data_IF_165267221980
#
_entry.id   IF_165267221980
#
_cell.length_a   1.000
_cell.length_b   1.000
_cell.length_c   1.000
_cell.angle_alpha   90.00
_cell.angle_beta   90.00
_cell.angle_gamma   90.00
#
_symmetry.space_group_name_H-M   'P 1'
#
loop_
_entity.id
_entity.type
_entity.pdbx_description
1 polymer ?
#
# COMPACT_ATOMS: atom_id res chain seq x y z
N UNK A 1 76.28 24.71 -26.74
CA UNK A 1 75.32 24.54 -25.25
C UNK A 1 74.77 25.48 -25.44
N UNK A 2 72.66 25.17 -25.81
CA UNK A 2 72.03 25.66 -25.95
C UNK A 2 71.45 26.48 -24.79
N UNK A 3 70.72 27.87 -25.16
CA UNK A 3 69.81 28.54 -24.36
C UNK A 3 68.74 28.12 -23.36
N UNK A 4 69.43 30.08 -22.79
CA UNK A 4 68.60 29.89 -21.68
C UNK A 4 67.13 30.34 -22.31
N UNK A 5 66.05 29.86 -21.90
CA UNK A 5 64.60 30.69 -21.59
C UNK A 5 63.87 30.36 -20.45
N UNK A 6 63.86 31.55 -19.92
CA UNK A 6 62.74 31.93 -18.83
C UNK A 6 61.46 32.10 -19.30
N UNK A 7 60.49 31.81 -18.80
CA UNK A 7 59.43 31.53 -18.87
C UNK A 7 58.13 31.64 -17.80
N UNK A 8 57.28 32.54 -17.38
CA UNK A 8 56.91 33.67 -16.29
C UNK A 8 55.56 33.08 -15.98
N UNK A 9 55.19 32.65 -14.75
CA UNK A 9 53.83 32.55 -14.48
C UNK A 9 53.09 33.79 -14.97
N UNK A 10 51.82 33.01 -15.61
CA UNK A 10 50.83 33.90 -15.59
C UNK A 10 49.49 33.01 -15.91
N UNK A 11 48.86 34.15 -14.32
CA UNK A 11 47.62 33.60 -13.62
C UNK A 11 46.72 33.93 -14.58
N UNK A 12 45.90 33.49 -15.74
CA UNK A 12 44.31 34.42 -16.06
C UNK A 12 43.64 33.16 -15.57
N UNK A 13 42.48 33.54 -14.62
CA UNK A 13 41.46 33.59 -14.27
C UNK A 13 40.42 33.54 -15.45
N UNK A 14 39.14 32.20 -16.10
CA UNK A 14 38.25 32.35 -16.31
C UNK A 14 37.53 31.49 -15.95
N UNK A 15 36.38 32.40 -15.52
CA UNK A 15 34.87 31.68 -14.94
C UNK A 15 34.24 31.60 -16.11
N UNK A 16 33.62 30.79 -16.47
CA UNK A 16 32.62 30.38 -16.98
C UNK A 16 31.66 29.74 -16.53
N UNK A 17 30.57 29.86 -16.48
CA UNK A 17 29.59 29.66 -15.68
C UNK A 17 28.89 28.49 -17.02
N UNK A 18 28.73 27.24 -16.42
CA UNK A 18 28.31 26.37 -17.48
C UNK A 18 26.90 25.61 -15.97
N UNK A 19 25.55 26.32 -16.43
CA UNK A 19 24.10 26.32 -15.96
C UNK A 19 23.86 25.15 -16.74
N UNK A 20 24.70 23.35 -16.16
CA UNK A 20 24.08 22.41 -16.81
C UNK A 20 22.73 21.99 -15.31
N UNK A 21 21.47 22.67 -15.80
CA UNK A 21 20.55 22.18 -14.98
C UNK A 21 19.43 22.14 -15.69
N UNK A 22 18.57 20.82 -16.00
CA UNK A 22 17.18 20.92 -16.65
C UNK A 22 17.34 20.50 -18.07
N UNK A 23 18.36 19.53 -18.26
CA UNK A 23 18.42 18.54 -19.36
C UNK A 23 18.10 16.86 -19.19
N UNK A 24 18.94 16.81 -18.05
CA UNK A 24 18.96 14.94 -17.59
C UNK A 24 17.60 14.76 -17.09
N UNK A 25 16.67 15.27 -16.67
CA UNK A 25 15.11 14.90 -15.60
C UNK A 25 14.08 14.31 -16.59
N UNK A 26 14.39 15.42 -18.10
CA UNK A 26 13.48 14.73 -19.27
C UNK A 26 13.10 13.60 -19.91
N UNK A 27 14.62 13.31 -19.84
CA UNK A 27 15.14 11.91 -21.02
C UNK A 27 14.57 10.81 -19.93
N UNK A 28 14.73 10.62 -18.51
CA UNK A 28 14.61 10.12 -17.29
C UNK A 28 12.85 9.60 -17.32
N UNK A 29 12.49 10.94 -17.69
CA UNK A 29 10.91 10.68 -17.19
C UNK A 29 10.12 9.86 -18.90
N UNK A 30 11.11 10.47 -19.54
CA UNK A 30 10.79 9.97 -21.40
C UNK A 30 11.07 8.66 -21.56
N UNK A 31 12.05 8.06 -20.74
CA UNK A 31 12.16 6.52 -21.19
C UNK A 31 11.36 5.66 -20.07
N UNK A 32 10.87 6.19 -18.82
CA UNK A 32 9.97 5.19 -18.41
C UNK A 32 8.43 5.36 -18.79
N UNK A 33 8.27 6.37 -19.89
CA UNK A 33 7.30 6.46 -20.36
C UNK A 33 6.81 5.20 -21.94
N UNK A 34 7.83 5.49 -22.03
CA UNK A 34 8.03 4.12 -23.40
C UNK A 34 8.03 3.06 -22.86
N UNK A 35 6.91 2.18 -23.67
CA UNK A 35 6.36 1.08 -24.03
C UNK A 35 6.14 -0.01 -22.85
N UNK A 36 4.76 0.25 -22.10
CA UNK A 36 3.82 -0.85 -21.50
C UNK A 36 2.78 -0.41 -22.54
N UNK A 37 2.68 -1.40 -23.34
CA UNK A 37 1.60 -1.80 -23.77
C UNK A 37 0.86 -2.61 -23.45
N UNK A 38 -0.23 -3.01 -23.21
CA UNK A 38 -1.01 -4.06 -21.96
C UNK A 38 -1.07 -5.14 -22.38
N UNK A 39 0.30 -5.78 -23.53
CA UNK A 39 -0.77 -7.13 -24.38
C UNK A 39 0.70 -8.00 -24.43
N UNK A 40 1.16 -8.37 -23.27
CA UNK A 40 2.20 -9.80 -23.34
C UNK A 40 0.98 -10.61 -23.26
N UNK A 41 0.85 -10.87 -24.28
CA UNK A 41 -0.40 -12.52 -24.47
C UNK A 41 0.71 -13.50 -24.55
N UNK A 42 0.95 -14.49 -23.70
CA UNK A 42 2.19 -15.59 -23.84
C UNK A 42 1.61 -15.93 -25.44
N UNK A 43 3.14 -16.44 -25.94
CA UNK A 43 3.21 -16.90 -27.50
C UNK A 43 2.10 -18.10 -27.58
N UNK A 44 1.50 -18.86 -26.71
CA UNK A 44 0.50 -19.91 -26.59
C UNK A 44 -0.40 -19.86 -26.92
N UNK A 45 -1.16 -18.49 -26.65
CA UNK A 45 -1.88 -18.16 -27.26
C UNK A 45 -2.45 -17.21 -28.48
N UNK A 46 -1.54 -17.27 -29.40
CA UNK A 46 -1.67 -16.07 -30.64
C UNK A 46 -2.55 -17.42 -32.06
N UNK A 47 -2.89 -18.78 -31.68
CA UNK A 47 -3.83 -18.71 -32.75
C UNK A 47 -4.89 -18.95 -32.27
N UNK A 48 -5.45 -19.02 -31.50
CA UNK A 48 -6.79 -19.19 -31.23
C UNK A 48 -7.11 -17.86 -30.95
N UNK A 49 -7.87 -17.28 -31.99
CA UNK A 49 -8.79 -15.89 -32.28
C UNK A 49 -9.93 -16.50 -30.90
N UNK A 50 -9.56 -15.78 -29.44
CA UNK A 50 -10.38 -15.85 -28.48
C UNK A 50 -10.95 -14.86 -29.01
N UNK A 51 -12.56 -14.97 -29.65
CA UNK A 51 -13.91 -13.78 -30.14
C UNK A 51 -14.15 -13.56 -28.46
N UNK A 52 -13.12 -12.18 -28.18
CA UNK A 52 -13.48 -11.17 -27.23
C UNK A 52 -14.64 -10.59 -27.65
N UNK A 53 -16.07 -10.60 -27.33
CA UNK A 53 -16.75 -9.66 -28.26
C UNK A 53 -16.17 -8.19 -27.55
N UNK A 54 -16.25 -7.24 -29.08
CA UNK A 54 -16.07 -5.99 -28.62
C UNK A 54 -16.88 -5.43 -26.91
N UNK A 55 -16.00 -4.95 -26.70
CA UNK A 55 -16.80 -4.68 -25.01
C UNK A 55 -17.03 -2.89 -25.37
N UNK A 56 -17.49 -2.33 -26.56
CA UNK A 56 -17.51 -1.16 -26.80
C UNK A 56 -18.65 -0.68 -27.12
N UNK A 57 -20.19 -1.49 -26.52
CA UNK A 57 -21.47 -1.35 -26.85
C UNK A 57 -21.52 -0.93 -24.98
N UNK A 58 -20.37 -0.75 -24.07
CA UNK A 58 -20.34 -0.77 -22.79
C UNK A 58 -20.66 1.03 -22.43
N UNK A 59 -21.03 1.44 -21.29
CA UNK A 59 -20.81 3.00 -21.22
C UNK A 59 -19.65 2.99 -20.44
N UNK A 60 -18.49 2.09 -20.44
CA UNK A 60 -17.42 2.20 -19.92
C UNK A 60 -16.77 1.18 -20.08
N UNK A 61 -15.13 2.00 -20.35
CA UNK A 61 -14.17 0.97 -20.70
C UNK A 61 -13.76 0.06 -19.47
N UNK A 62 -12.94 -1.07 -19.98
CA UNK A 62 -12.55 -2.01 -19.38
C UNK A 62 -11.40 -2.94 -19.59
N UNK A 63 -10.26 -2.16 -19.18
CA UNK A 63 -8.65 -2.51 -19.17
C UNK A 63 -8.53 -3.59 -18.09
N UNK A 64 -7.69 -4.55 -18.14
CA UNK A 64 -7.09 -5.68 -17.52
C UNK A 64 -6.51 -5.07 -16.64
N UNK A 65 -6.19 -5.03 -15.48
CA UNK A 65 -5.81 -4.83 -14.49
C UNK A 65 -3.82 -5.40 -14.39
N UNK A 66 -3.28 -4.13 -14.13
CA UNK A 66 -1.85 -4.70 -14.15
C UNK A 66 -1.76 -5.68 -13.03
N UNK A 67 -0.62 -7.31 -12.88
CA UNK A 67 -0.56 -7.94 -11.99
C UNK A 67 -0.18 -6.93 -10.50
N UNK A 68 -0.26 -7.29 -9.65
CA UNK A 68 -0.05 -6.65 -7.97
C UNK A 68 1.96 -6.29 -8.25
N UNK A 69 2.11 -5.48 -7.57
CA UNK A 69 4.00 -5.59 -7.79
C UNK A 69 4.06 -6.13 -6.40
N UNK A 70 4.33 -7.51 -6.27
CA UNK A 70 4.34 -8.22 -4.78
C UNK A 70 5.53 -7.34 -3.94
N UNK A 71 6.65 -6.85 -4.75
CA UNK A 71 7.59 -6.74 -4.22
C UNK A 71 7.42 -4.78 -3.47
N UNK A 72 6.20 -4.12 -4.20
CA UNK A 72 6.35 -2.99 -3.86
C UNK A 72 5.21 -2.80 -2.86
N UNK A 73 4.41 -3.64 -2.46
CA UNK A 73 3.62 -3.77 -1.55
C UNK A 73 4.22 -4.37 -0.16
N UNK A 74 5.64 -4.89 -0.22
CA UNK A 74 5.97 -5.64 0.54
C UNK A 74 6.38 -4.73 1.88
N UNK A 75 5.71 -3.69 2.26
CA UNK A 75 5.45 -2.88 3.28
C UNK A 75 6.98 -2.58 4.52
N UNK A 76 8.35 -2.87 3.67
CA UNK A 76 9.20 -2.92 4.42
C UNK A 76 10.17 -1.88 4.48
N UNK A 77 10.16 -1.16 5.44
CA UNK A 77 11.78 -0.21 5.35
C UNK A 77 13.07 0.04 4.66
N UNK A 78 14.00 0.76 4.32
CA UNK A 78 15.07 -0.07 3.57
C UNK A 78 16.17 -0.53 4.57
N UNK A 79 17.38 -1.35 4.38
CA UNK A 79 18.82 -1.05 5.39
C UNK A 79 19.35 0.11 5.71
N UNK A 80 19.56 0.38 6.96
CA UNK A 80 20.61 1.05 7.33
C UNK A 80 21.50 0.79 7.07
N UNK A 81 22.36 1.60 6.40
CA UNK A 81 24.22 2.01 6.05
C UNK A 81 24.61 1.31 7.20
N UNK A 82 25.56 0.03 7.10
CA UNK A 82 26.55 -0.47 8.13
C UNK A 82 27.53 0.34 8.28
N UNK A 83 28.34 0.73 8.85
CA UNK A 83 29.55 1.25 9.44
C UNK A 83 31.05 0.13 8.95
N UNK A 84 31.51 1.57 7.94
CA UNK A 84 32.84 0.26 7.30
C UNK A 84 33.60 0.22 8.78
N UNK A 85 33.80 0.53 9.64
CA UNK A 85 35.33 0.55 10.80
C UNK A 85 34.51 -0.61 11.77
N UNK A 86 33.38 -1.33 11.88
CA UNK A 86 33.00 -2.36 12.34
C UNK A 86 33.86 -3.27 12.47
N UNK A 87 33.82 -4.28 13.19
CA UNK A 87 34.76 -5.50 12.91
C UNK A 87 33.90 -6.26 12.11
N UNK A 88 34.60 -7.76 11.26
CA UNK A 88 33.93 -8.77 11.27
C UNK A 88 33.29 -9.36 12.01
N UNK A 89 31.97 -10.35 12.23
CA UNK A 89 31.44 -10.67 12.58
C UNK A 89 32.64 -12.14 13.54
N UNK A 90 32.10 -12.23 14.78
CA UNK A 90 33.09 -13.15 15.80
C UNK A 90 34.11 -12.37 16.35
N UNK A 91 34.80 -11.11 16.13
CA UNK A 91 35.68 -10.65 16.71
C UNK A 91 35.48 -9.34 17.64
N UNK A 92 34.02 -9.07 17.48
CA UNK A 92 33.45 -8.42 18.49
C UNK A 92 34.18 -8.23 19.83
N UNK A 93 34.21 -9.31 20.26
CA UNK A 93 34.21 -9.77 22.32
C UNK A 93 36.28 -9.45 22.47
N UNK A 94 37.17 -9.86 21.30
CA UNK A 94 37.81 -10.42 21.18
C UNK A 94 38.89 -8.69 21.96
N UNK A 95 39.96 -9.46 22.98
CA UNK A 95 40.71 -8.76 24.05
C UNK A 95 42.13 -8.06 22.88
N UNK A 96 42.34 -9.57 22.49
CA UNK A 96 43.48 -9.53 21.22
C UNK A 96 43.49 -8.26 20.50
N UNK A 97 41.92 -8.35 19.24
CA UNK A 97 41.54 -7.13 18.43
C UNK A 97 41.91 -5.86 19.32
N UNK A 98 41.30 -5.44 20.37
CA UNK A 98 41.48 -4.28 20.93
C UNK A 98 42.92 -3.95 21.62
N UNK A 99 43.19 -4.96 21.69
CA UNK A 99 44.78 -4.14 22.19
C UNK A 99 46.18 -4.54 20.76
N UNK A 100 45.08 -4.83 19.51
CA UNK A 100 46.22 -5.07 18.48
C UNK A 100 46.71 -3.55 17.78
N UNK A 101 47.47 -3.01 16.82
CA UNK A 101 47.79 -1.77 15.71
C UNK A 101 46.88 -1.51 15.15
N UNK A 102 46.65 -0.77 14.68
CA UNK A 102 45.13 0.30 14.09
C UNK A 102 45.49 -0.79 12.58
N UNK A 103 46.51 -1.04 12.21
CA UNK A 103 46.68 -1.62 10.88
C UNK A 103 45.84 -3.11 10.63
N UNK A 104 46.16 -4.10 11.88
CA UNK A 104 45.28 -4.93 12.15
C UNK A 104 43.76 -4.98 12.51
N UNK A 105 43.66 -4.09 13.00
CA UNK A 105 42.21 -4.04 13.52
C UNK A 105 41.90 -3.30 11.85
N UNK A 106 42.13 -2.22 11.13
CA UNK A 106 41.35 -2.48 9.44
C UNK A 106 41.92 -3.48 8.97
N UNK A 107 42.40 -4.10 8.91
CA UNK A 107 42.18 -5.94 8.26
C UNK A 107 40.70 -6.77 8.52
N UNK A 108 40.49 -6.46 9.84
CA UNK A 108 39.30 -7.21 10.35
C UNK A 108 37.94 -6.39 10.37
N UNK A 109 38.31 -5.37 9.77
CA UNK A 109 37.15 -4.55 10.07
C UNK A 109 36.41 -4.96 8.62
N UNK A 110 35.12 -4.16 8.55
CA UNK A 110 33.91 -4.68 7.46
C UNK A 110 34.53 -3.87 5.80
N UNK A 111 35.20 -2.79 5.91
CA UNK A 111 35.81 -1.90 5.02
C UNK A 111 36.44 -2.76 4.33
N UNK A 112 37.56 -3.89 4.58
CA UNK A 112 38.05 -4.83 3.56
C UNK A 112 37.29 -6.51 3.59
N UNK A 113 35.83 -6.34 4.19
CA UNK A 113 35.48 -7.65 4.29
C UNK A 113 34.65 -8.49 2.61
N UNK A 114 34.27 -8.92 2.82
CA UNK A 114 33.60 -9.53 1.08
C UNK A 114 31.95 -9.58 1.58
N UNK A 115 31.68 -9.40 0.50
CA UNK A 115 30.14 -8.73 0.51
C UNK A 115 29.40 -10.21 1.46
N UNK A 116 29.70 -11.06 1.57
CA UNK A 116 29.23 -11.90 2.26
C UNK A 116 29.36 -12.06 3.56
N UNK A 117 30.69 -11.87 4.21
CA UNK A 117 30.69 -11.18 5.21
C UNK A 117 29.98 -10.15 5.90
N UNK A 118 30.21 -8.90 4.84
CA UNK A 118 29.10 -7.81 5.46
C UNK A 118 27.45 -7.97 5.55
N UNK A 119 27.05 -8.91 4.53
CA UNK A 119 26.21 -9.35 5.24
C UNK A 119 25.70 -10.18 6.17
N UNK A 120 26.60 -10.94 6.47
CA UNK A 120 26.51 -11.95 7.76
C UNK A 120 26.60 -11.01 8.66
N UNK A 121 27.53 -10.13 8.80
CA UNK A 121 27.89 -8.87 9.81
C UNK A 121 26.40 -8.20 10.24
N UNK A 122 25.83 -7.82 9.35
CA UNK A 122 24.49 -7.37 9.01
C UNK A 122 23.13 -8.23 9.89
N UNK A 123 23.36 -9.28 9.18
CA UNK A 123 22.11 -10.13 9.58
C UNK A 123 22.26 -10.70 11.16
N UNK A 124 23.43 -10.73 11.97
CA UNK A 124 23.56 -11.06 13.15
C UNK A 124 22.91 -10.10 13.77
N UNK A 125 23.43 -8.51 13.58
CA UNK A 125 23.16 -7.50 14.19
C UNK A 125 21.57 -7.19 14.15
N UNK A 126 21.23 -7.45 13.23
CA UNK A 126 19.89 -6.91 12.63
C UNK A 126 18.55 -8.22 13.58
N UNK A 127 19.50 -9.32 13.57
CA UNK A 127 18.53 -10.50 14.55
C UNK A 127 18.80 -10.14 15.68
N UNK A 128 20.11 -9.53 16.38
CA UNK A 128 19.90 -9.71 17.67
C UNK A 128 18.83 -8.66 17.95
N UNK A 129 18.77 -7.44 17.61
CA UNK A 129 17.23 -6.30 17.42
C UNK A 129 16.00 -7.19 18.45
N UNK A 130 15.62 -8.73 17.99
CA UNK A 130 14.81 -9.16 17.71
C UNK A 130 15.05 -10.49 18.69
N UNK A 131 15.76 -11.22 18.83
CA UNK A 131 15.99 -12.34 19.33
C UNK A 131 15.68 -11.91 21.26
N UNK A 132 15.20 -13.50 21.75
CA UNK A 132 15.07 -13.42 22.91
C UNK A 132 15.96 -13.31 24.04
N UNK A 133 16.83 -14.77 23.45
CA UNK A 133 18.56 -15.08 23.94
C UNK A 133 19.25 -14.99 23.15
N UNK A 134 20.86 -14.82 23.31
CA UNK A 134 21.74 -14.77 22.63
C UNK A 134 21.65 -16.22 21.21
N UNK A 135 21.40 -17.45 22.37
CA UNK A 135 21.57 -18.89 21.51
C UNK A 135 20.17 -19.18 20.89
N UNK A 136 19.05 -18.05 20.73
CA UNK A 136 17.94 -18.28 19.93
C UNK A 136 18.07 -18.20 18.70
N UNK A 137 17.79 -19.04 17.97
CA UNK A 137 17.85 -19.68 16.54
C UNK A 137 16.52 -20.45 15.86
N UNK A 138 15.56 -20.46 16.92
CA UNK A 138 13.97 -21.16 16.12
C UNK A 138 12.64 -20.27 16.30
N UNK A 139 13.06 -19.41 17.79
CA UNK A 139 11.81 -18.28 17.82
C UNK A 139 11.39 -18.03 16.62
N UNK A 140 9.89 -17.48 16.94
CA UNK A 140 8.83 -16.29 16.01
C UNK A 140 9.84 -15.83 15.85
N UNK A 141 10.57 -14.59 16.57
CA UNK A 141 10.73 -13.45 16.67
C UNK A 141 12.19 -13.26 15.86
N UNK A 142 12.54 -14.30 16.26
CA UNK A 142 13.85 -14.41 15.34
C UNK A 142 13.90 -15.29 13.36
N UNK A 143 12.78 -16.21 13.31
CA UNK A 143 12.11 -16.04 11.98
C UNK A 143 12.10 -14.88 11.47
N UNK A 144 11.16 -14.42 12.09
CA UNK A 144 10.95 -12.73 11.71
C UNK A 144 11.70 -12.04 11.14
N UNK A 145 12.79 -11.73 12.08
CA UNK A 145 13.82 -10.57 11.82
C UNK A 145 14.65 -11.08 10.89
N UNK A 146 15.07 -12.87 10.87
CA UNK A 146 15.93 -13.33 9.83
C UNK A 146 15.46 -13.31 8.21
N UNK A 147 14.10 -13.72 8.19
CA UNK A 147 13.22 -13.30 6.81
C UNK A 147 13.22 -11.76 6.38
N UNK A 148 12.94 -10.95 7.50
CA UNK A 148 12.55 -9.38 7.43
C UNK A 148 14.36 -8.77 6.33
N UNK A 149 15.29 -9.69 7.25
CA UNK A 149 16.87 -9.68 6.97
C UNK A 149 17.18 -10.10 5.50
N UNK A 150 16.41 -11.35 5.24
CA UNK A 150 16.75 -11.99 4.11
C UNK A 150 15.73 -10.57 2.52
N UNK A 151 15.17 -10.60 2.96
CA UNK A 151 13.64 -9.82 1.98
C UNK A 151 14.09 -8.58 1.74
N UNK A 152 15.11 -7.56 3.03
CA UNK A 152 15.92 -6.69 2.26
C UNK A 152 16.84 -6.56 1.74
N UNK A 153 17.38 -7.89 2.22
CA UNK A 153 18.97 -8.04 1.27
C UNK A 153 18.76 -8.27 0.00
N UNK A 154 17.51 -9.26 -0.58
CA UNK A 154 17.24 -9.55 -1.93
C UNK A 154 16.50 -8.09 -2.56
N UNK A 155 16.16 -7.19 -2.12
CA UNK A 155 15.63 -6.27 -2.37
C UNK A 155 16.71 -5.26 -2.92
N UNK A 156 17.64 -5.02 -2.46
CA UNK A 156 18.93 -4.86 -2.45
C UNK A 156 19.94 -5.09 -4.42
N UNK A 157 19.49 -6.39 -3.74
CA UNK A 157 20.63 -7.44 -4.61
C UNK A 157 19.33 -7.15 -6.27
N UNK A 158 17.99 -7.60 -5.70
CA UNK A 158 17.15 -6.80 -6.94
C UNK A 158 17.06 -5.80 -7.82
N UNK A 159 17.66 -4.70 -6.96
CA UNK A 159 17.47 -3.46 -7.23
C UNK A 159 18.85 -3.11 -8.44
N UNK A 160 20.06 -3.67 -8.03
CA UNK A 160 21.16 -3.97 -8.90
C UNK A 160 20.59 -5.03 -10.08
N UNK A 161 20.26 -5.78 -9.87
CA UNK A 161 20.33 -6.92 -11.19
C UNK A 161 18.61 -7.16 -11.69
N UNK A 162 17.50 -6.26 -12.26
CA UNK A 162 16.47 -6.30 -11.90
C UNK A 162 15.54 -7.81 -12.75
N UNK A 163 16.80 -7.43 -14.33
CA UNK A 163 16.28 -8.44 -14.92
C UNK A 163 16.56 -10.11 -14.32
N UNK A 164 16.80 -10.31 -13.17
CA UNK A 164 17.64 -11.81 -12.85
C UNK A 164 15.44 -12.47 -11.90
N UNK A 165 15.13 -13.59 -12.59
CA UNK A 165 14.12 -13.88 -12.50
C UNK A 165 14.18 -14.64 -11.40
N UNK A 166 15.22 -15.27 -10.88
CA UNK A 166 15.33 -15.94 -9.67
C UNK A 166 15.83 -15.36 -8.76
N UNK A 167 16.42 -14.62 -8.54
CA UNK A 167 16.25 -13.14 -7.77
C UNK A 167 14.44 -12.53 -7.28
N UNK A 168 13.91 -12.14 -8.07
CA UNK A 168 12.36 -12.04 -8.15
C UNK A 168 11.75 -13.55 -7.27
N UNK A 169 11.73 -14.32 -7.70
CA UNK A 169 11.22 -15.57 -7.28
C UNK A 169 11.74 -16.09 -6.08
N UNK A 170 12.69 -15.56 -5.43
CA UNK A 170 13.23 -16.40 -4.43
C UNK A 170 12.77 -14.80 -3.16
N UNK A 171 12.95 -13.47 -3.65
CA UNK A 171 12.45 -12.34 -2.95
C UNK A 171 10.91 -12.39 -2.80
N UNK A 172 10.32 -12.89 -3.51
CA UNK A 172 8.67 -13.47 -3.50
C UNK A 172 8.33 -14.57 -1.93
N UNK A 173 9.11 -15.50 -2.64
CA UNK A 173 9.01 -16.80 -1.54
C UNK A 173 9.82 -16.43 0.30
N UNK A 174 10.15 -15.61 -0.13
CA UNK A 174 11.00 -15.07 1.24
C UNK A 174 9.69 -13.92 1.77
N UNK A 175 8.81 -13.00 1.04
CA UNK A 175 7.84 -12.10 1.60
C UNK A 175 6.62 -13.00 2.31
N UNK A 176 6.28 -14.16 1.30
CA UNK A 176 5.24 -14.78 2.08
C UNK A 176 5.86 -16.13 3.02
N UNK A 177 6.91 -16.41 3.32
CA UNK A 177 7.51 -17.17 4.68
C UNK A 177 7.31 -16.47 5.77
N UNK A 178 8.36 -14.70 5.14
CA UNK A 178 8.19 -13.91 6.46
C UNK A 178 6.55 -13.71 6.58
N UNK A 179 5.62 -13.10 5.99
CA UNK A 179 4.04 -12.99 6.67
C UNK A 179 3.78 -14.26 7.25
N UNK A 180 4.09 -15.49 6.30
CA UNK A 180 3.33 -16.66 7.63
C UNK A 180 4.08 -16.60 8.89
N UNK A 181 5.48 -16.60 8.99
CA UNK A 181 5.55 -16.35 10.44
C UNK A 181 4.77 -15.05 11.07
N UNK A 182 4.66 -14.07 10.68
CA UNK A 182 4.43 -12.80 11.35
C UNK A 182 2.71 -13.01 11.54
N UNK A 183 2.19 -14.12 10.65
CA UNK A 183 0.69 -14.30 11.12
C UNK A 183 0.66 -15.32 12.34
N UNK A 184 1.81 -16.54 12.69
CA UNK A 184 1.89 -17.17 13.68
C UNK A 184 2.05 -16.25 15.16
N UNK A 185 2.68 -15.39 14.57
CA UNK A 185 3.76 -14.19 15.80
C UNK A 185 2.31 -13.68 16.47
N UNK A 186 1.32 -13.27 15.28
CA UNK A 186 0.24 -12.20 15.55
C UNK A 186 -1.18 -13.25 16.35
N UNK A 187 -1.15 -14.71 15.86
CA UNK A 187 -1.94 -15.38 16.58
C UNK A 187 -1.53 -15.66 17.90
N UNK A 188 -0.15 -16.19 18.37
CA UNK A 188 0.11 -16.62 19.77
C UNK A 188 0.16 -15.46 20.59
N UNK A 189 0.90 -13.87 19.89
CA UNK A 189 1.75 -13.37 21.26
C UNK A 189 1.56 -11.58 20.23
N UNK A 190 0.15 -11.22 20.50
CA UNK A 190 0.25 -9.90 19.52
C UNK A 190 0.76 -8.58 20.33
N UNK A 191 1.49 -8.52 21.37
CA UNK A 191 2.34 -7.54 22.29
C UNK A 191 3.50 -7.73 21.75
N UNK A 192 4.17 -9.24 21.38
CA UNK A 192 5.30 -9.56 21.22
C UNK A 192 5.69 -8.85 19.37
N UNK A 193 4.19 -9.34 18.51
CA UNK A 193 4.14 -9.26 17.20
C UNK A 193 4.37 -7.28 17.04
N UNK A 194 4.06 -7.04 18.34
CA UNK A 194 3.49 -5.11 17.51
C UNK A 194 5.24 -4.40 17.91
N UNK A 195 5.83 -5.49 19.19
CA UNK A 195 7.14 -4.87 19.43
C UNK A 195 8.14 -4.99 18.01
N UNK A 196 7.91 -6.21 17.78
CA UNK A 196 8.88 -6.58 16.65
C UNK A 196 8.56 -5.79 15.36
N UNK A 197 7.50 -5.64 15.07
CA UNK A 197 6.72 -5.04 14.23
C UNK A 197 7.25 -3.76 14.10
N UNK A 198 7.50 -2.94 15.12
CA UNK A 198 8.08 -1.46 15.49
C UNK A 198 9.70 -1.64 15.32
N UNK A 199 10.02 -2.14 15.76
CA UNK A 199 11.74 -2.40 15.96
C UNK A 199 12.12 -2.79 14.68
N UNK A 200 11.86 -3.86 13.59
CA UNK A 200 11.64 -3.39 12.26
C UNK A 200 11.48 -2.85 11.16
N UNK A 201 10.49 -1.92 11.64
CA UNK A 201 9.52 -1.27 10.80
C UNK A 201 9.19 -1.80 9.61
N UNK A 202 8.49 -2.53 10.05
CA UNK A 202 7.58 -3.52 8.87
C UNK A 202 6.19 -3.05 9.13
N UNK A 203 5.25 -2.94 8.19
CA UNK A 203 4.13 -3.48 8.13
C UNK A 203 3.43 -4.09 7.64
N UNK A 204 1.97 -5.04 8.11
CA UNK A 204 2.00 -6.56 8.39
C UNK A 204 0.30 -5.88 7.84
N UNK A 205 0.27 -6.29 7.04
CA UNK A 205 -1.52 -6.56 7.07
C UNK A 205 -2.08 -7.78 6.82
N UNK A 206 -2.97 -8.42 7.72
CA UNK A 206 -3.39 -9.55 8.05
C UNK A 206 -4.28 -9.24 6.95
N UNK A 207 -4.76 -10.90 6.65
CA UNK A 207 -5.77 -11.57 5.58
C UNK A 207 -6.85 -11.16 5.97
N UNK A 208 -7.44 -10.87 5.41
CA UNK A 208 -9.03 -10.85 5.81
C UNK A 208 -10.13 -11.63 6.23
N UNK A 209 -10.54 -12.11 7.25
CA UNK A 209 -11.34 -13.38 7.27
C UNK A 209 -11.96 -13.59 6.19
N UNK A 210 -12.53 -14.66 5.75
CA UNK A 210 -13.50 -15.32 5.31
C UNK A 210 -14.00 -14.56 3.75
N UNK A 211 -12.41 -13.45 3.41
CA UNK A 211 -12.50 -13.34 1.98
C UNK A 211 -11.47 -13.94 1.35
N UNK A 212 -12.44 -14.84 0.30
CA UNK A 212 -11.80 -15.72 -1.14
C UNK A 212 -11.54 -14.42 -1.76
N UNK A 213 -10.56 -14.11 -2.75
CA UNK A 213 -10.01 -13.40 -3.18
C UNK A 213 -10.12 -14.16 -4.70
N UNK A 214 -10.72 -13.47 -5.30
CA UNK A 214 -11.47 -13.74 -6.64
C UNK A 214 -10.36 -13.77 -7.70
N UNK A 215 -9.83 -14.37 -8.40
CA UNK A 215 -9.13 -14.04 -9.65
C UNK A 215 -9.64 -13.00 -10.83
N UNK A 216 -9.07 -12.22 -11.10
CA UNK A 216 -9.43 -11.10 -12.13
C UNK A 216 -9.92 -12.20 -13.24
N UNK A 217 -10.89 -12.09 -13.53
CA UNK A 217 -11.39 -12.55 -15.18
C UNK A 217 -12.23 -11.68 -15.98
N UNK A 218 -12.26 -11.31 -16.91
CA UNK A 218 -13.00 -10.63 -17.39
C UNK A 218 -14.20 -10.47 -17.45
N UNK A 219 -15.09 -11.54 -17.34
CA UNK A 219 -16.36 -11.47 -17.36
C UNK A 219 -16.86 -11.04 -15.73
N UNK A 220 -15.83 -11.29 -14.70
CA UNK A 220 -16.09 -10.92 -13.20
C UNK A 220 -15.92 -9.78 -13.57
N UNK A 221 -15.19 -9.00 -13.94
CA UNK A 221 -14.91 -7.35 -13.47
C UNK A 221 -15.89 -7.00 -14.61
N UNK A 222 -16.71 -7.18 -15.41
CA UNK A 222 -17.04 -6.56 -16.63
C UNK A 222 -18.79 -6.66 -16.09
N UNK A 223 -19.23 -7.40 -14.77
CA UNK A 223 -20.37 -7.74 -14.30
C UNK A 223 -20.08 -7.02 -12.73
N UNK A 224 -19.20 -6.49 -12.30
CA UNK A 224 -18.47 -5.85 -11.27
C UNK A 224 -18.88 -4.78 -11.61
N UNK A 225 -17.99 -3.80 -12.78
CA UNK A 225 -18.60 -2.70 -13.60
C UNK A 225 -20.21 -2.89 -13.91
N UNK A 226 -20.77 -3.01 -14.60
CA UNK A 226 -21.95 -3.48 -14.27
C UNK A 226 -22.82 -3.50 -13.48
N UNK A 227 -22.61 -3.63 -12.35
CA UNK A 227 -23.77 -3.47 -10.91
C UNK A 227 -23.13 -2.95 -10.48
N UNK A 228 -22.34 -1.72 -10.45
CA UNK A 228 -21.65 -0.63 -9.94
C UNK A 228 -22.38 0.53 -10.95
N UNK A 229 -22.31 0.23 -12.03
CA UNK A 229 -23.07 1.60 -12.63
C UNK A 229 -24.25 1.25 -12.48
N UNK A 230 -25.33 0.18 -12.64
CA UNK A 230 -26.55 0.07 -12.29
C UNK A 230 -26.98 0.24 -10.67
N UNK A 231 -26.24 0.15 -9.78
CA UNK A 231 -26.22 1.01 -8.52
C UNK A 231 -25.85 2.21 -8.74
N UNK A 232 -25.28 3.17 -9.33
CA UNK A 232 -25.07 4.40 -9.65
C UNK A 232 -26.58 4.98 -9.92
N UNK A 233 -26.96 4.33 -11.08
CA UNK A 233 -28.43 4.72 -11.73
C UNK A 233 -29.16 4.42 -10.90
N UNK A 234 -29.69 3.61 -10.10
CA UNK A 234 -30.41 3.62 -9.38
C UNK A 234 -30.33 4.74 -7.99
N UNK A 235 -29.04 5.12 -7.34
CA UNK A 235 -28.91 6.00 -6.11
C UNK A 235 -29.48 7.28 -7.01
N UNK A 236 -28.61 7.44 -8.35
CA UNK A 236 -28.87 8.83 -8.83
C UNK A 236 -30.53 8.81 -9.27
N UNK A 237 -31.28 8.03 -9.85
CA UNK A 237 -33.10 7.73 -9.85
C UNK A 237 -34.09 8.24 -8.35
N UNK A 238 -32.89 7.36 -7.15
CA UNK A 238 -33.81 7.76 -5.84
C UNK A 238 -33.60 9.04 -5.58
N UNK A 239 -32.24 9.53 -5.47
CA UNK A 239 -32.03 10.82 -5.15
C UNK A 239 -32.66 12.29 -6.01
N UNK A 240 -32.96 12.03 -7.15
CA UNK A 240 -33.65 12.79 -7.99
C UNK A 240 -35.25 12.77 -7.52
N UNK A 241 -35.81 11.13 -6.97
CA UNK A 241 -37.39 11.15 -6.40
C UNK A 241 -37.52 11.80 -5.06
N UNK A 242 -36.46 11.59 -4.32
CA UNK A 242 -36.10 12.34 -3.01
C UNK A 242 -36.00 13.73 -3.13
N UNK A 243 -35.64 14.70 -3.79
CA UNK A 243 -35.30 16.00 -4.86
C UNK A 243 -36.94 16.21 -4.73
N UNK A 244 -37.60 15.78 -5.40
CA UNK A 244 -39.29 16.51 -6.08
C UNK A 244 -40.07 16.08 -4.80
N UNK A 245 -39.82 14.86 -3.76
CA UNK A 245 -40.78 14.85 -2.69
C UNK A 245 -40.20 15.81 -1.69
N UNK A 246 -38.99 16.59 -1.73
CA UNK A 246 -38.72 17.20 -0.56
C UNK A 246 -39.22 18.78 -1.35
N UNK A 247 -39.66 18.73 -2.26
CA UNK A 247 -40.16 20.40 -2.97
C UNK A 247 -41.43 20.16 -2.67
N UNK A 248 -42.51 18.73 -2.73
CA UNK A 248 -43.86 18.58 -2.28
C UNK A 248 -43.77 18.67 -1.34
N UNK A 249 -42.64 18.27 -0.27
CA UNK A 249 -43.25 18.70 1.16
C UNK A 249 -43.31 19.79 1.76
N UNK A 250 -42.62 21.16 1.08
CA UNK A 250 -42.88 22.51 1.22
C UNK A 250 -43.94 22.70 1.39
N UNK A 251 -44.75 22.55 0.13
CA UNK A 251 -46.33 22.78 -0.36
C UNK A 251 -47.61 22.56 0.82
N UNK A 252 -46.98 21.38 0.74
CA UNK A 252 -47.72 19.83 1.50
C UNK A 252 -47.84 21.05 2.95
N UNK A 253 -46.98 21.23 3.77
CA UNK A 253 -46.72 21.97 4.60
C UNK A 253 -47.84 23.07 5.21
N UNK A 254 -47.40 23.78 3.99
CA UNK A 254 -48.43 24.90 3.84
C UNK A 254 -49.99 24.96 3.68
N UNK A 255 -50.55 24.19 2.91
CA UNK A 255 -51.98 23.36 2.80
C UNK A 255 -52.55 22.84 4.51
N UNK A 256 -51.30 21.67 4.52
CA UNK A 256 -51.20 21.55 5.88
C UNK A 256 -51.83 22.77 7.23
N UNK A 257 -50.69 23.68 7.27
CA UNK A 257 -51.39 24.73 8.35
C UNK A 257 -52.51 25.45 8.00
N UNK A 258 -52.72 26.05 6.45
CA UNK A 258 -54.28 26.48 6.11
C UNK A 258 -55.36 25.60 6.56
N UNK A 259 -55.13 24.63 6.08
CA UNK A 259 -56.05 23.33 6.92
C UNK A 259 -56.76 23.04 8.04
N UNK A 260 -55.44 23.29 9.26
CA UNK A 260 -55.86 23.25 10.31
C UNK A 260 -55.92 24.52 11.30
N UNK A 261 -55.93 25.66 10.59
CA UNK A 261 -56.02 26.89 10.29
C UNK A 261 -57.89 26.64 10.31
N UNK A 262 -58.28 26.07 9.52
CA UNK A 262 -59.50 26.34 8.81
C UNK A 262 -60.47 25.54 10.18
N UNK A 263 -60.19 24.48 10.61
CA UNK A 263 -60.48 23.59 10.84
C UNK A 263 -60.58 23.73 12.59
N UNK A 264 -59.67 24.53 12.76
CA UNK A 264 -59.65 25.48 14.49
C UNK A 264 -60.73 26.82 14.48
N UNK A 265 -60.92 27.53 13.13
CA UNK A 265 -62.32 28.50 12.45
C UNK A 265 -63.49 27.76 13.01
N UNK A 266 -63.44 26.79 12.09
CA UNK A 266 -64.55 25.81 11.78
C UNK A 266 -65.47 25.13 13.63
N UNK A 267 -64.39 24.74 14.17
CA UNK A 267 -64.65 24.09 15.38
C UNK A 267 -64.99 24.98 16.37
N UNK A 268 -64.32 26.18 16.41
CA UNK A 268 -64.93 27.20 17.43
C UNK A 268 -66.05 28.09 16.78
N UNK A 269 -66.31 27.93 15.67
CA UNK A 269 -68.16 28.45 15.40
C UNK A 269 -68.56 27.82 15.61
N UNK A 270 -68.53 26.45 15.29
CA UNK A 270 -69.87 24.95 16.07
C UNK A 270 -69.22 24.35 17.54
N UNK A 271 -68.72 25.44 18.32
CA UNK A 271 -68.33 25.55 19.98
C UNK A 271 -68.22 23.93 20.38
N UNK A 272 -67.40 23.12 19.76
CA UNK A 272 -67.68 21.69 19.83
C UNK A 272 -66.41 21.52 20.75
N UNK A 273 -67.01 20.69 21.99
CA UNK A 273 -65.81 19.95 23.18
C UNK A 273 -64.68 19.17 22.35
N UNK A 274 -63.30 19.30 23.50
CA UNK A 274 -62.79 18.53 22.59
C UNK A 274 -62.78 16.92 23.01
N UNK A 275 -63.94 16.53 23.64
CA UNK A 275 -64.68 15.05 23.83
C UNK A 275 -65.25 14.55 22.81
N UNK A 276 -66.23 15.54 22.18
CA UNK A 276 -66.70 15.45 21.20
C UNK A 276 -65.94 15.00 19.77
N UNK A 277 -64.42 15.65 20.07
CA UNK A 277 -64.16 15.61 19.01
C UNK A 277 -63.10 13.97 18.90
N UNK A 278 -63.22 13.62 19.87
CA UNK A 278 -62.41 12.23 20.55
C UNK A 278 -63.70 11.38 20.11
N UNK A 279 -64.65 11.21 20.70
CA UNK A 279 -65.55 10.68 19.91
C UNK A 279 -65.51 10.36 18.78
N UNK A 280 -66.18 10.68 17.62
CA UNK A 280 -65.99 10.76 16.53
C UNK A 280 -64.36 10.28 15.50
N UNK A 281 -63.18 10.45 16.06
CA UNK A 281 -62.16 10.10 15.68
C UNK A 281 -62.62 8.31 15.21
N UNK A 282 -62.35 8.24 14.34
CA UNK A 282 -62.28 6.75 13.26
C UNK A 282 -60.81 6.02 13.87
N UNK A 283 -60.88 5.85 14.47
CA UNK A 283 -59.51 4.52 14.98
C UNK A 283 -59.62 3.62 13.94
N UNK A 284 -58.99 4.14 12.97
CA UNK A 284 -58.40 2.56 11.91
C UNK A 284 -57.87 1.76 12.32
N UNK A 285 -57.94 0.95 11.20
CA UNK A 285 -57.59 -0.53 11.43
C UNK A 285 -56.05 -0.90 11.15
N UNK A 286 -55.24 0.49 10.69
CA UNK A 286 -53.34 -0.17 10.11
C UNK A 286 -53.49 0.16 11.61
N UNK A 287 -52.68 -0.29 12.26
CA UNK A 287 -51.84 -0.68 13.53
C UNK A 287 -50.59 0.78 12.72
N UNK A 288 -50.30 1.26 13.75
CA UNK A 288 -49.45 2.29 13.55
C UNK A 288 -47.94 1.34 13.29
N UNK A 289 -47.16 1.84 11.87
CA UNK A 289 -45.73 0.94 12.06
C UNK A 289 -45.03 1.38 13.17
N UNK A 290 -44.83 -0.01 13.78
CA UNK A 290 -43.80 0.46 14.63
C UNK A 290 -42.28 0.59 14.23
N UNK A 291 -41.88 1.49 14.55
CA UNK A 291 -40.81 1.98 14.52
C UNK A 291 -39.62 0.78 14.84
N UNK A 292 -39.09 -0.28 14.47
CA UNK A 292 -38.34 -1.12 14.75
C UNK A 292 -36.96 -0.09 15.13
N UNK A 293 -36.56 0.26 16.02
CA UNK A 293 -35.52 0.67 16.54
C UNK A 293 -34.00 -0.05 16.45
#
# INVERSE_FOLDING_TARGET
>A
MAGLARLSCSVTTLFSKISITRAATAATEASLLRCRSATRVCRRFRNRKVLSWPTDYLPFEWSYPAPPDVIAKCGDGDIEPTDPTLPLNGFELSDELRAASPEVKKVFSLQLASLRQIHEAKKQRFVKLCQRHPYDFDSLEYKVAYKTFLVRKLKELYNMQPKRRDLKDALAKAIEGRNKAFKYLYRYDRERFRSVACTLHVTYTPAQLHYITQSVTKKGELRRLTAEYCTRIKQDKMNAFHEKLKAQQATFLEEKRSTEEWISAETERLGLSENDLKSTEYTGIFRQPTHCS
#
